data_IF_969018576123
#
_entry.id   IF_969018576123
#
_cell.length_a   1.000
_cell.length_b   1.000
_cell.length_c   1.000
_cell.angle_alpha   90.00
_cell.angle_beta   90.00
_cell.angle_gamma   90.00
#
_symmetry.space_group_name_H-M   'P 1'
#
loop_
_entity.id
_entity.type
_entity.pdbx_description
1 polymer ?
#
# COMPACT_ATOMS: atom_id res chain seq x y z
N UNK A 1 -4.67 19.02 -7.48
CA UNK A 1 -4.90 17.54 -8.30
C UNK A 1 -3.93 16.20 -7.72
N UNK A 2 -4.98 15.06 -7.39
CA UNK A 2 -4.43 13.82 -6.93
C UNK A 2 -4.74 13.08 -8.21
N UNK A 3 -3.56 12.44 -9.03
CA UNK A 3 -3.72 11.28 -9.72
C UNK A 3 -3.75 9.59 -8.92
N UNK A 4 -4.76 8.76 -9.28
CA UNK A 4 -4.92 7.67 -8.57
C UNK A 4 -4.91 6.66 -9.68
N UNK A 5 -3.48 5.72 -9.22
CA UNK A 5 -3.41 4.67 -10.47
C UNK A 5 -3.61 3.52 -9.63
N UNK A 6 -4.52 2.30 -10.25
CA UNK A 6 -4.24 0.87 -9.61
C UNK A 6 -3.72 0.03 -10.16
N UNK A 7 -2.41 -1.05 -9.73
CA UNK A 7 -1.78 -2.03 -10.03
C UNK A 7 -2.58 -3.25 -9.60
N UNK A 8 -3.44 -3.98 -10.79
CA UNK A 8 -4.12 -4.88 -10.38
C UNK A 8 -3.63 -6.19 -11.56
N UNK A 9 -3.75 -7.22 -11.11
CA UNK A 9 -3.71 -8.55 -11.60
C UNK A 9 -4.21 -10.03 -10.93
N UNK A 10 -5.30 -10.76 -11.46
CA UNK A 10 -5.81 -12.27 -11.02
C UNK A 10 -4.46 -12.99 -10.75
N UNK A 11 -3.13 -13.20 -11.20
CA UNK A 11 -2.41 -14.19 -10.79
C UNK A 11 -1.08 -13.65 -10.41
N UNK A 12 -1.05 -14.27 -9.32
CA UNK A 12 0.40 -14.42 -8.46
C UNK A 12 2.08 -13.91 -9.11
N UNK A 13 2.58 -13.30 -8.47
CA UNK A 13 3.81 -13.52 -9.34
C UNK A 13 4.12 -12.64 -10.76
N UNK A 14 2.99 -11.74 -10.68
CA UNK A 14 3.07 -10.72 -12.19
C UNK A 14 3.78 -9.62 -11.91
N UNK A 15 4.11 -9.57 -10.63
CA UNK A 15 5.05 -7.92 -10.04
C UNK A 15 4.37 -7.16 -9.84
N UNK A 16 3.15 -6.85 -9.14
CA UNK A 16 2.21 -5.93 -9.20
C UNK A 16 2.92 -5.15 -7.61
N UNK A 17 3.65 -5.91 -6.71
CA UNK A 17 4.05 -5.19 -5.56
C UNK A 17 4.82 -4.58 -6.22
N UNK A 18 6.18 -5.00 -6.77
CA UNK A 18 7.27 -4.56 -6.94
C UNK A 18 7.20 -3.48 -8.13
N UNK A 19 5.99 -3.83 -9.15
CA UNK A 19 5.99 -2.00 -9.75
C UNK A 19 5.56 -0.90 -9.32
N UNK A 20 4.44 -1.35 -8.29
CA UNK A 20 3.98 -0.36 -7.78
C UNK A 20 4.98 0.60 -6.46
N UNK A 21 6.13 -0.66 -5.90
CA UNK A 21 6.87 0.37 -4.60
C UNK A 21 7.88 0.58 -5.68
N UNK A 22 8.38 0.45 -6.61
CA UNK A 22 9.53 1.28 -7.45
C UNK A 22 9.01 1.86 -7.94
N UNK A 23 7.66 2.45 -9.25
CA UNK A 23 7.18 3.85 -9.72
C UNK A 23 6.78 4.35 -8.02
N UNK A 24 6.12 4.09 -6.80
CA UNK A 24 6.46 5.08 -5.56
C UNK A 24 7.32 5.57 -5.87
N UNK A 25 8.44 4.77 -5.18
CA UNK A 25 9.81 4.96 -4.49
C UNK A 25 10.47 6.27 -5.99
N UNK A 26 10.45 6.03 -6.86
CA UNK A 26 10.88 6.96 -8.04
C UNK A 26 10.10 8.25 -8.06
N UNK A 27 8.69 8.23 -8.07
CA UNK A 27 7.98 9.61 -8.22
C UNK A 27 8.34 10.17 -6.51
N UNK A 28 8.39 9.37 -5.77
CA UNK A 28 8.83 10.51 -4.42
C UNK A 28 10.58 11.03 -4.55
N UNK A 29 11.28 10.00 -5.53
CA UNK A 29 12.43 10.78 -5.37
C UNK A 29 12.50 11.74 -6.84
N UNK A 30 11.75 12.11 -7.43
CA UNK A 30 10.98 12.97 -8.67
C UNK A 30 10.88 14.39 -7.57
N UNK A 31 10.76 14.49 -6.27
CA UNK A 31 9.77 15.43 -5.56
C UNK A 31 8.53 15.26 -5.01
N UNK A 32 7.82 14.15 -5.93
CA UNK A 32 6.06 14.38 -5.70
C UNK A 32 6.10 13.61 -4.71
N UNK A 33 5.04 14.00 -4.31
CA UNK A 33 4.02 13.65 -3.08
C UNK A 33 2.90 12.30 -3.40
N UNK A 34 3.68 11.15 -2.57
CA UNK A 34 3.15 10.07 -2.92
C UNK A 34 2.42 9.04 -2.08
N UNK A 35 1.47 8.58 -2.29
CA UNK A 35 0.77 7.61 -1.15
C UNK A 35 1.04 6.53 -2.06
N UNK A 36 1.34 5.19 -1.11
CA UNK A 36 1.40 3.80 -1.49
C UNK A 36 0.13 3.13 -1.00
N UNK A 37 -0.61 2.39 -1.24
CA UNK A 37 -1.47 1.59 -0.38
C UNK A 37 -1.55 0.24 -1.00
N UNK A 38 -1.66 -0.62 0.28
CA UNK A 38 -1.23 -1.83 0.19
C UNK A 38 -2.62 -2.83 0.14
N UNK A 39 -3.66 -3.00 -1.09
CA UNK A 39 -4.50 -3.86 -1.27
C UNK A 39 -4.79 -4.91 -1.66
N UNK A 40 -3.29 -5.85 -1.24
CA UNK A 40 -3.26 -7.35 -1.64
C UNK A 40 -3.71 -8.10 -0.34
N UNK A 41 -4.65 -9.15 -0.67
CA UNK A 41 -4.92 -10.12 0.66
C UNK A 41 -3.63 -10.52 1.00
N UNK A 42 -2.41 -10.77 0.49
CA UNK A 42 -1.42 -11.44 0.69
C UNK A 42 -0.43 -9.82 0.87
N UNK A 43 -0.53 -8.91 1.98
CA UNK A 43 0.13 -7.53 1.53
C UNK A 43 1.77 -8.29 1.57
N UNK A 44 2.46 -6.97 0.46
CA UNK A 44 4.30 -7.39 0.53
C UNK A 44 4.43 -5.87 0.09
N UNK A 45 3.47 -5.18 0.20
CA UNK A 45 4.19 -3.40 -0.15
C UNK A 45 5.04 -2.99 1.00
N UNK A 46 4.86 -2.78 2.09
CA UNK A 46 5.26 -2.15 3.12
C UNK A 46 6.97 -2.80 3.61
N UNK A 47 7.28 -4.56 2.85
CA UNK A 47 8.50 -4.90 2.93
C UNK A 47 9.57 -3.93 2.55
N UNK A 48 9.08 -3.48 1.20
CA UNK A 48 10.03 -2.60 0.25
C UNK A 48 10.31 -1.33 1.17
N UNK A 49 10.13 -0.97 2.54
CA UNK A 49 10.30 0.05 2.93
C UNK A 49 10.96 0.18 4.55
N UNK A 50 11.69 0.83 4.84
CA UNK A 50 11.41 1.27 6.25
C UNK A 50 10.31 1.90 6.76
N UNK A 51 9.73 1.37 7.90
CA UNK A 51 8.38 1.76 8.50
C UNK A 51 9.07 2.00 10.11
N UNK A 52 8.93 3.75 10.00
CA UNK A 52 9.78 4.05 11.84
C UNK A 52 8.49 4.26 12.51
N UNK A 53 7.32 4.54 12.04
CA UNK A 53 6.32 4.44 12.77
C UNK A 53 4.78 3.75 12.60
N UNK A 54 4.64 2.60 12.49
CA UNK A 54 3.44 1.52 12.14
C UNK A 54 2.47 2.13 12.45
N UNK A 55 1.48 1.85 12.12
CA UNK A 55 0.07 2.68 12.52
C UNK A 55 -0.45 1.49 12.92
N UNK A 56 -1.44 1.86 13.39
CA UNK A 56 -1.95 0.76 15.02
C UNK A 56 -3.08 0.50 14.03
N UNK A 57 -4.03 1.14 12.98
CA UNK A 57 -4.77 0.67 11.91
C UNK A 57 -4.43 0.10 10.41
N UNK A 58 -4.58 -1.15 10.23
CA UNK A 58 -4.44 -1.40 8.72
C UNK A 58 -5.80 -0.91 7.65
N UNK A 59 -5.27 -1.47 6.37
CA UNK A 59 -6.69 -0.90 5.00
C UNK A 59 -7.94 -0.94 6.16
N UNK A 60 -7.97 -2.54 6.38
CA UNK A 60 -9.24 -2.91 6.55
C UNK A 60 -10.35 -1.98 7.56
N UNK A 61 -9.75 -1.83 8.52
CA UNK A 61 -10.40 -1.11 9.59
C UNK A 61 -10.90 0.15 9.37
N UNK A 62 -9.60 1.04 8.15
CA UNK A 62 -9.85 2.36 7.87
C UNK A 62 -11.07 1.87 6.81
N UNK A 63 -11.11 0.90 5.47
CA UNK A 63 -12.08 0.90 4.77
C UNK A 63 -13.46 0.59 5.99
N UNK A 64 -13.59 -0.37 6.35
CA UNK A 64 -15.17 -0.60 7.38
C UNK A 64 -15.37 0.11 8.26
N UNK A 65 -14.54 1.16 8.70
CA UNK A 65 -14.42 2.34 9.90
C UNK A 65 -14.91 1.39 11.15
N UNK A 66 -13.99 0.51 11.30
CA UNK A 66 -14.18 -0.44 12.09
C UNK A 66 -13.38 -0.37 13.18
N UNK A 67 -13.18 -0.64 14.63
CA UNK A 67 -12.29 0.08 15.86
C UNK A 67 -11.54 -1.65 15.82
N UNK A 68 -9.82 -1.15 15.69
CA UNK A 68 -8.72 -2.52 15.15
C UNK A 68 -9.36 -3.33 16.53
N UNK A 69 -9.44 -3.04 17.74
CA UNK A 69 -10.04 -3.66 19.25
C UNK A 69 -11.35 -4.63 19.31
N UNK A 70 -11.90 -4.18 18.17
CA UNK A 70 -13.71 -5.33 18.35
C UNK A 70 -13.17 -6.54 17.53
N UNK A 71 -13.29 -7.71 18.60
CA UNK A 71 -13.02 -8.81 18.14
C UNK A 71 -13.90 -9.19 17.01
N UNK A 72 -13.16 -10.20 15.77
CA UNK A 72 -13.90 -11.18 14.75
C UNK A 72 -14.99 -11.13 14.97
#
# INVERSE_FOLDING_TARGET
MTIIVAVCSSKGGTGKTTTTANLGGMLAALGERVLLIDGDIQPGLSSYFKIDEPAEAGLVELVTRRDPTEAW
#
